data_IF_559773162711
#
_entry.id   IF_559773162711
#
_cell.length_a   1.000
_cell.length_b   1.000
_cell.length_c   1.000
_cell.angle_alpha   90.00
_cell.angle_beta   90.00
_cell.angle_gamma   90.00
#
_symmetry.space_group_name_H-M   'P 1'
#
loop_
_entity.id
_entity.type
_entity.pdbx_description
1 polymer ?
#
# COMPACT_ATOMS: atom_id res chain seq x y z
N UNK A 1 7.30 -45.55 7.30
CA UNK A 1 6.77 -44.51 7.90
C UNK A 1 7.71 -43.26 7.14
N UNK A 2 7.65 -42.62 6.30
CA UNK A 2 7.74 -41.96 5.75
C UNK A 2 7.29 -40.31 5.51
N UNK A 3 8.25 -39.48 6.00
CA UNK A 3 7.51 -38.20 6.51
C UNK A 3 7.45 -37.42 4.75
N UNK A 4 6.57 -36.57 4.71
CA UNK A 4 5.99 -35.93 3.78
C UNK A 4 6.63 -34.73 4.14
N UNK A 5 7.77 -34.25 3.06
CA UNK A 5 8.29 -32.99 3.66
C UNK A 5 7.05 -31.85 2.38
N UNK A 6 6.63 -30.97 3.15
CA UNK A 6 5.78 -30.26 2.52
C UNK A 6 6.64 -29.14 2.07
N UNK A 7 7.37 -29.63 0.67
CA UNK A 7 7.74 -28.82 -0.79
C UNK A 7 6.92 -27.54 -0.74
N UNK A 8 7.17 -26.63 0.40
CA UNK A 8 6.53 -25.30 -0.64
C UNK A 8 7.03 -24.57 -1.70
N UNK A 9 6.37 -24.88 -2.86
CA UNK A 9 7.01 -24.29 -3.77
C UNK A 9 6.81 -22.87 -3.96
N UNK A 10 7.90 -22.68 -3.57
CA UNK A 10 8.01 -20.53 -3.75
C UNK A 10 8.11 -20.31 -4.63
N UNK A 11 7.31 -20.11 -5.61
CA UNK A 11 6.74 -20.00 -7.09
C UNK A 11 7.98 -18.79 -7.28
N UNK A 12 8.95 -18.72 -8.43
CA UNK A 12 10.38 -17.80 -8.72
C UNK A 12 9.27 -16.42 -8.98
N UNK A 13 9.47 -15.32 -7.84
CA UNK A 13 9.13 -14.29 -7.86
C UNK A 13 9.63 -13.52 -9.06
N UNK A 14 8.26 -13.44 -9.70
CA UNK A 14 8.40 -11.68 -11.02
C UNK A 14 8.61 -10.98 -10.91
N UNK A 15 9.80 -10.34 -10.49
CA UNK A 15 10.05 -9.00 -10.39
C UNK A 15 9.19 -7.89 -10.73
N UNK A 16 9.30 -8.21 -12.77
CA UNK A 16 8.22 -7.28 -12.79
C UNK A 16 7.15 -6.85 -12.21
N UNK A 17 6.20 -8.00 -12.79
CA UNK A 17 4.76 -8.27 -12.07
C UNK A 17 4.96 -7.42 -10.33
N UNK A 18 5.91 -7.74 -9.30
CA UNK A 18 6.03 -7.24 -8.19
C UNK A 18 6.27 -5.95 -8.53
N UNK A 19 6.71 -4.95 -8.82
CA UNK A 19 7.53 -3.70 -9.41
C UNK A 19 5.96 -3.02 -10.21
N UNK A 20 5.38 -3.54 -11.15
CA UNK A 20 4.00 -3.40 -11.39
C UNK A 20 3.38 -2.85 -10.49
N UNK A 21 2.31 -4.11 -9.62
CA UNK A 21 2.00 -4.43 -8.51
C UNK A 21 2.16 -3.07 -7.29
N UNK A 22 3.69 -2.60 -7.31
CA UNK A 22 4.17 -1.64 -6.49
C UNK A 22 3.62 -0.10 -7.01
N UNK A 23 3.88 -0.31 -8.23
CA UNK A 23 3.12 1.19 -9.21
C UNK A 23 1.86 1.52 -9.17
N UNK A 24 0.83 0.43 -9.01
CA UNK A 24 -0.46 0.97 -9.15
C UNK A 24 -0.41 0.79 -7.99
N UNK A 25 0.16 0.55 -6.58
CA UNK A 25 -0.50 0.81 -5.53
C UNK A 25 -0.19 2.23 -5.07
N UNK A 26 1.10 2.76 -5.33
CA UNK A 26 1.78 3.72 -5.31
C UNK A 26 1.38 5.47 -5.76
N UNK A 27 1.17 4.87 -6.79
CA UNK A 27 0.19 5.67 -8.26
C UNK A 27 -1.09 5.94 -7.90
N UNK A 28 -1.79 5.03 -7.12
CA UNK A 28 -3.49 5.44 -6.77
C UNK A 28 -3.16 6.16 -5.21
N UNK A 29 -2.35 6.19 -4.22
CA UNK A 29 -1.89 6.48 -3.12
C UNK A 29 -1.10 7.78 -3.27
N UNK A 30 -0.61 8.22 -4.71
CA UNK A 30 -0.12 9.14 -4.64
C UNK A 30 -1.32 10.67 -5.20
N UNK A 31 -2.11 9.52 -5.72
CA UNK A 31 -2.92 10.42 -6.41
C UNK A 31 -4.36 10.97 -5.81
N UNK A 32 -4.36 9.96 -4.67
CA UNK A 32 -5.70 10.11 -3.15
C UNK A 32 -4.67 11.29 -2.85
N UNK A 33 -3.85 11.39 -2.04
CA UNK A 33 -3.49 12.00 -1.59
C UNK A 33 -3.01 13.90 -2.14
N UNK A 34 -2.46 13.38 -3.48
CA UNK A 34 -2.68 14.63 -4.40
C UNK A 34 -4.08 15.62 -4.35
N UNK A 35 -5.40 14.81 -4.41
CA UNK A 35 -6.25 15.56 -4.36
C UNK A 35 -7.21 15.40 -3.07
N UNK A 36 -6.54 15.30 -1.82
CA UNK A 36 -6.36 16.07 -0.33
C UNK A 36 -5.62 17.09 -0.02
N UNK A 37 -4.57 16.95 -0.75
CA UNK A 37 -3.24 18.41 -0.75
C UNK A 37 -3.68 19.59 -1.10
N UNK A 38 -3.75 19.34 -2.49
CA UNK A 38 -3.84 20.08 -3.49
C UNK A 38 -4.95 21.67 -3.74
N UNK A 39 -5.99 21.27 -3.16
CA UNK A 39 -7.14 21.80 -3.24
C UNK A 39 -6.90 23.10 -1.53
N UNK A 40 -6.16 22.72 -1.05
CA UNK A 40 -5.51 23.43 0.05
C UNK A 40 -4.62 24.89 0.11
N UNK A 41 -5.79 25.97 -0.34
CA UNK A 41 -5.42 26.92 -0.67
C UNK A 41 -4.40 28.36 0.14
N UNK A 42 -5.66 27.74 1.89
CA UNK A 42 -4.70 28.19 2.79
C UNK A 42 -4.26 27.52 3.89
N UNK A 43 -3.02 27.35 3.64
CA UNK A 43 -2.24 26.46 4.47
C UNK A 43 -2.26 27.47 5.64
N UNK A 44 -2.25 26.41 7.07
CA UNK A 44 -2.29 27.36 8.20
C UNK A 44 -0.68 28.04 8.19
N UNK A 45 -0.08 28.93 8.87
CA UNK A 45 1.36 29.08 8.75
C UNK A 45 2.03 28.25 9.79
N UNK A 46 1.06 27.64 11.00
CA UNK A 46 1.94 26.97 11.91
C UNK A 46 2.35 25.51 11.13
N UNK A 47 2.01 25.16 9.92
CA UNK A 47 2.10 23.74 9.40
C UNK A 47 4.04 24.19 8.69
N UNK A 48 3.95 24.86 8.43
CA UNK A 48 5.51 24.91 7.68
C UNK A 48 5.54 24.97 6.22
N UNK A 49 6.41 25.55 5.09
CA UNK A 49 6.46 25.66 4.41
C UNK A 49 6.91 23.55 3.21
N UNK A 50 6.99 23.35 4.01
CA UNK A 50 6.93 21.88 3.88
C UNK A 50 6.51 21.02 3.90
N UNK A 51 5.43 21.44 3.99
CA UNK A 51 3.92 20.58 5.25
C UNK A 51 3.29 18.90 4.23
N UNK A 52 3.80 19.50 2.96
CA UNK A 52 3.27 19.02 2.13
C UNK A 52 4.37 17.86 1.42
N UNK A 53 5.33 18.00 1.66
CA UNK A 53 6.17 16.78 1.43
C UNK A 53 6.02 15.41 2.29
N UNK A 54 6.11 15.70 3.52
CA UNK A 54 5.59 14.28 4.22
C UNK A 54 4.45 13.85 3.73
N UNK A 55 3.43 13.93 3.58
CA UNK A 55 2.13 12.91 3.09
C UNK A 55 2.03 12.57 1.52
N UNK A 56 3.09 13.48 0.47
CA UNK A 56 3.67 12.91 -0.55
C UNK A 56 4.50 12.13 -0.28
N UNK A 57 5.48 11.47 0.25
CA UNK A 57 6.16 10.59 0.29
C UNK A 57 5.61 9.39 1.00
N UNK A 58 4.93 9.38 2.36
CA UNK A 58 4.48 9.12 3.19
C UNK A 58 3.46 7.91 2.69
N UNK A 59 2.61 8.36 1.86
CA UNK A 59 1.19 7.65 1.58
C UNK A 59 1.29 6.64 0.60
N UNK A 60 1.92 7.33 -0.66
CA UNK A 60 2.80 6.15 -1.88
C UNK A 60 3.32 4.81 -1.79
N UNK A 61 4.12 5.44 -0.61
CA UNK A 61 5.14 4.32 0.32
C UNK A 61 4.12 3.48 0.44
N UNK A 62 3.19 3.69 1.65
CA UNK A 62 2.26 2.69 2.17
C UNK A 62 1.41 1.89 1.21
N UNK A 63 1.31 2.60 -0.14
CA UNK A 63 0.54 2.09 -1.05
C UNK A 63 1.18 1.16 -2.54
N UNK A 64 2.45 1.43 -2.25
CA UNK A 64 3.30 0.70 -2.85
C UNK A 64 3.68 -0.89 -2.09
N UNK A 65 3.71 -0.80 -0.63
CA UNK A 65 4.08 -1.80 0.30
C UNK A 65 2.87 -2.75 -0.02
N UNK A 66 1.38 -1.79 0.41
CA UNK A 66 0.43 -3.18 0.08
C UNK A 66 0.13 -3.40 -1.23
N UNK A 67 0.36 -2.84 -2.22
CA UNK A 67 0.60 -3.31 -3.82
C UNK A 67 1.54 -4.51 -3.55
N UNK A 68 3.07 -4.36 -3.07
CA UNK A 68 3.90 -5.63 -2.95
C UNK A 68 3.53 -6.31 -2.13
N UNK A 69 2.06 -6.57 -0.90
CA UNK A 69 1.77 -7.25 -0.16
C UNK A 69 0.79 -8.21 -0.66
N UNK A 70 -0.17 -7.67 -1.58
CA UNK A 70 -1.12 -8.55 -2.84
C UNK A 70 -0.59 -8.96 -3.58
N UNK A 71 1.00 -8.70 -4.34
CA UNK A 71 1.95 -9.66 -5.00
C UNK A 71 2.43 -10.98 -4.01
N UNK A 72 2.88 -10.56 -3.02
CA UNK A 72 3.02 -11.86 -1.80
C UNK A 72 2.25 -12.95 -1.51
N UNK A 73 1.33 -12.22 -1.16
CA UNK A 73 0.53 -13.41 -0.75
C UNK A 73 -0.50 -14.04 -1.93
N UNK A 74 -0.23 -13.70 -3.17
CA UNK A 74 -0.86 -14.16 -4.57
C UNK A 74 0.19 -15.27 -4.91
N UNK A 75 1.61 -14.77 -5.01
CA UNK A 75 2.09 -15.51 -5.88
C UNK A 75 2.92 -16.67 -4.71
N UNK A 76 2.92 -16.43 -3.48
CA UNK A 76 3.54 -17.25 -2.57
C UNK A 76 2.50 -18.44 -2.29
N UNK A 77 1.20 -18.31 -2.01
CA UNK A 77 0.36 -19.40 -1.18
C UNK A 77 -0.34 -19.96 -2.28
N UNK A 78 0.27 -20.14 -3.84
CA UNK A 78 -0.72 -20.70 -4.91
C UNK A 78 -2.36 -20.94 -4.86
N UNK A 79 -3.13 -19.38 -4.41
CA UNK A 79 -4.42 -19.69 -3.50
C UNK A 79 -5.30 -19.83 -4.51
N UNK A 80 -6.23 -20.81 -4.93
CA UNK A 80 -7.14 -21.61 -5.75
C UNK A 80 -8.59 -21.29 -5.07
N UNK A 81 -9.00 -20.70 -5.82
CA UNK A 81 -10.96 -20.24 -5.79
C UNK A 81 -11.15 -19.42 -4.44
N UNK A 82 -11.56 -20.03 -3.01
CA UNK A 82 -12.08 -19.20 -2.54
C UNK A 82 -11.19 -18.44 -1.19
N UNK A 83 -9.67 -18.92 -1.34
CA UNK A 83 -8.94 -18.66 -0.73
C UNK A 83 -8.54 -17.42 -1.61
N UNK A 84 -7.91 -17.22 -2.52
CA UNK A 84 -7.89 -15.92 -3.58
C UNK A 84 -8.63 -15.06 -3.44
N UNK A 85 -10.04 -15.00 -3.44
CA UNK A 85 -11.24 -13.99 -3.19
C UNK A 85 -10.84 -13.56 -1.79
N UNK A 86 -10.35 -14.03 -0.88
CA UNK A 86 -10.29 -13.93 0.53
C UNK A 86 -8.78 -13.07 0.66
N UNK A 87 -7.93 -13.41 0.06
CA UNK A 87 -6.56 -12.91 0.10
C UNK A 87 -6.66 -11.51 -0.82
N UNK A 88 -7.52 -11.46 -1.57
CA UNK A 88 -7.54 -9.78 -2.36
C UNK A 88 -8.61 -9.22 -1.74
N UNK A 89 -9.38 -9.77 -1.01
CA UNK A 89 -10.25 -8.68 0.21
C UNK A 89 -9.32 -7.94 1.36
N UNK A 90 -8.30 -8.87 2.07
CA UNK A 90 -8.10 -9.04 2.81
C UNK A 90 -6.75 -7.78 2.31
N UNK A 91 -6.34 -8.07 1.19
CA UNK A 91 -5.20 -6.83 0.72
C UNK A 91 -6.06 -5.49 0.06
N UNK A 92 -7.40 -5.27 -0.18
CA UNK A 92 -7.79 -4.64 -0.32
C UNK A 92 -7.42 -3.34 0.83
N UNK A 93 -8.28 -4.49 1.56
CA UNK A 93 -8.70 -3.94 3.30
C UNK A 93 -7.34 -3.04 3.53
N UNK A 94 -5.99 -4.26 3.60
CA UNK A 94 -4.83 -3.52 4.53
C UNK A 94 -4.46 -2.23 3.36
N UNK A 95 -4.65 -2.48 2.34
CA UNK A 95 -4.35 -1.20 1.21
C UNK A 95 -5.21 0.38 1.86
N UNK A 96 -6.59 -0.03 1.58
CA UNK A 96 -7.27 1.26 2.46
C UNK A 96 -6.96 1.86 3.99
N UNK A 97 -6.69 0.57 4.50
CA UNK A 97 -5.87 1.02 5.94
C UNK A 97 -4.83 1.59 5.36
N UNK A 98 -3.52 1.21 5.05
CA UNK A 98 -2.70 1.66 4.60
C UNK A 98 -2.05 2.89 3.98
N UNK A 99 -3.47 3.08 3.13
CA UNK A 99 -3.25 4.71 2.52
C UNK A 99 -3.95 5.42 3.81
N UNK A 100 -5.18 4.83 4.43
CA UNK A 100 -5.71 5.26 5.40
C UNK A 100 -4.66 6.39 6.98
N UNK A 101 -3.40 5.34 7.10
CA UNK A 101 -2.82 5.35 8.17
C UNK A 101 -1.36 6.43 7.28
N UNK A 102 -1.05 6.42 6.11
CA UNK A 102 -0.46 7.53 5.31
C UNK A 102 -0.91 8.54 5.51
N UNK A 103 -2.55 8.77 4.59
CA UNK A 103 -2.86 10.12 4.80
C UNK A 103 -2.69 10.60 6.65
N UNK A 104 -3.31 10.20 7.51
CA UNK A 104 -3.13 10.20 8.95
C UNK A 104 -2.18 10.46 9.43
N UNK A 105 -0.79 9.82 9.30
CA UNK A 105 1.16 10.04 9.22
C UNK A 105 1.23 11.15 8.55
N UNK A 106 0.72 11.67 7.26
CA UNK A 106 1.30 12.50 6.61
C UNK A 106 0.52 13.93 6.99
N UNK A 107 -0.24 13.89 7.29
CA UNK A 107 -1.63 15.43 8.18
C UNK A 107 -1.46 15.06 9.33
N UNK A 108 -0.48 14.40 10.02
CA UNK A 108 -0.29 14.27 11.59
C UNK A 108 0.82 15.47 11.96
N UNK A 109 -0.02 16.56 12.52
CA UNK A 109 0.59 17.38 13.50
C UNK A 109 0.05 18.86 12.14
N UNK A 110 -0.74 18.87 11.43
CA UNK A 110 -1.51 19.19 10.29
C UNK A 110 -3.01 19.66 10.16
N UNK A 111 -3.41 19.07 9.37
CA UNK A 111 -5.15 18.55 9.65
C UNK A 111 -5.29 17.36 10.38
N UNK A 112 -4.73 16.91 11.12
CA UNK A 112 -4.98 15.91 11.75
C UNK A 112 -4.38 16.02 13.35
N UNK A 113 -4.87 15.96 14.54
CA UNK A 113 -4.21 15.84 15.56
C UNK A 113 -4.53 14.80 16.57
#
# INVERSE_FOLDING_TARGET
MMTHANNLTIQPINRAALIKRMLIGGGIAFVLIALLVLPIRNPKPEWGELWMIRPFIITPLAGAAGGAFNYLMNNTFALTGWKKVLALVISILGFVIAIWLGIVLGLAGTLWN
#
